data_IF_070734045901
#
_entry.id   IF_070734045901
#
_cell.length_a   1.000
_cell.length_b   1.000
_cell.length_c   1.000
_cell.angle_alpha   90.00
_cell.angle_beta   90.00
_cell.angle_gamma   90.00
#
_symmetry.space_group_name_H-M   'P 1'
#
loop_
_entity.id
_entity.type
_entity.pdbx_description
1 polymer ?
#
# COMPACT_ATOMS: atom_id res chain seq x y z
N UNK A 1 -5.71 -11.23 17.24
CA UNK A 1 -7.30 -10.10 16.59
C UNK A 1 -7.44 -10.68 15.14
N UNK A 2 -8.42 -11.10 15.05
CA UNK A 2 -8.94 -12.30 13.21
C UNK A 2 -8.78 -10.45 12.42
N UNK A 3 -8.31 -10.97 11.23
CA UNK A 3 -9.33 -9.83 10.12
C UNK A 3 -10.08 -10.95 9.09
N UNK A 4 -10.81 -12.10 9.47
CA UNK A 4 -12.17 -12.43 8.48
C UNK A 4 -13.36 -11.56 7.92
N UNK A 5 -12.97 -10.17 9.24
CA UNK A 5 -14.10 -9.38 8.68
C UNK A 5 -13.77 -8.61 7.31
N UNK A 6 -12.82 -9.06 7.21
CA UNK A 6 -12.36 -7.87 5.77
C UNK A 6 -12.40 -9.04 4.63
N UNK A 7 -12.69 -10.22 5.12
CA UNK A 7 -12.43 -11.56 3.89
C UNK A 7 -11.24 -12.20 4.05
N UNK A 8 -10.22 -11.93 4.65
CA UNK A 8 -8.86 -12.28 4.57
C UNK A 8 -8.91 -14.03 5.30
N UNK A 9 -8.82 -14.59 4.69
CA UNK A 9 -8.31 -15.89 5.71
C UNK A 9 -7.04 -16.47 5.60
N UNK A 10 -6.91 -17.32 6.96
CA UNK A 10 -5.33 -17.67 6.47
C UNK A 10 -4.45 -16.53 6.43
N UNK A 11 -4.06 -15.80 6.97
CA UNK A 11 -3.05 -14.75 7.55
C UNK A 11 -2.31 -15.21 8.66
N UNK A 12 -0.77 -14.96 7.89
CA UNK A 12 0.22 -15.02 8.91
C UNK A 12 0.09 -14.48 10.00
N UNK A 13 1.41 -14.43 10.79
CA UNK A 13 1.84 -13.13 11.69
C UNK A 13 1.45 -12.20 11.33
N UNK A 14 0.71 -11.67 12.38
CA UNK A 14 0.22 -10.17 12.62
C UNK A 14 0.71 -9.50 13.27
N UNK A 15 1.30 -7.76 12.48
CA UNK A 15 2.11 -7.07 13.55
C UNK A 15 1.46 -5.76 13.15
N UNK A 16 1.01 -5.23 14.71
CA UNK A 16 0.23 -3.88 14.89
C UNK A 16 0.83 -2.74 15.21
N UNK A 17 0.70 -1.63 14.78
CA UNK A 17 1.40 -0.19 15.29
C UNK A 17 2.43 -0.48 15.35
N UNK A 18 4.00 -1.15 14.34
CA UNK A 18 4.73 -1.23 14.75
C UNK A 18 5.62 0.06 14.40
N UNK A 19 6.69 0.24 15.04
CA UNK A 19 7.30 1.37 15.50
C UNK A 19 8.05 1.46 14.35
N UNK A 20 9.12 2.43 13.66
CA UNK A 20 9.86 2.68 12.98
C UNK A 20 10.79 2.09 12.34
N UNK A 21 11.54 1.78 14.04
CA UNK A 21 12.32 0.82 14.05
C UNK A 21 12.34 -0.24 13.92
N UNK A 22 11.16 -1.27 14.40
CA UNK A 22 10.94 -2.65 14.14
C UNK A 22 10.03 -2.92 12.36
N UNK A 23 9.66 -1.67 11.81
CA UNK A 23 9.84 -1.59 10.43
C UNK A 23 10.79 -1.81 9.48
N UNK A 24 11.96 -1.12 9.87
CA UNK A 24 13.08 -0.92 9.62
C UNK A 24 13.77 -2.23 9.71
N UNK A 25 13.99 -2.89 10.80
CA UNK A 25 14.66 -4.33 11.21
C UNK A 25 13.74 -5.29 10.66
N UNK A 26 13.04 -5.12 10.40
CA UNK A 26 12.01 -6.20 9.23
C UNK A 26 12.61 -6.15 7.71
N UNK A 27 12.84 -4.72 7.23
CA UNK A 27 12.76 -4.37 5.91
C UNK A 27 13.82 -5.18 5.48
N UNK A 28 15.11 -4.56 6.06
CA UNK A 28 16.55 -4.69 5.89
C UNK A 28 16.59 -6.37 5.53
N UNK A 29 16.95 -7.09 6.57
CA UNK A 29 17.39 -8.55 6.64
C UNK A 29 16.35 -9.49 5.42
N UNK A 30 14.95 -8.45 5.02
CA UNK A 30 13.87 -9.00 4.31
C UNK A 30 14.72 -8.73 2.54
N UNK A 31 15.87 -7.87 2.34
CA UNK A 31 16.24 -7.49 1.11
C UNK A 31 15.21 -6.13 0.48
N UNK A 32 14.32 -6.00 1.36
CA UNK A 32 13.18 -5.26 0.88
C UNK A 32 13.63 -3.61 0.85
N UNK A 33 14.96 -3.34 1.55
CA UNK A 33 15.53 -2.23 1.39
C UNK A 33 17.00 -2.33 1.99
N UNK A 34 17.72 -1.00 1.98
CA UNK A 34 19.05 -1.05 2.46
C UNK A 34 19.29 0.27 3.50
N UNK A 35 20.21 0.71 4.39
CA UNK A 35 20.45 1.83 4.88
C UNK A 35 21.28 2.73 4.14
N UNK A 36 21.17 3.83 4.35
CA UNK A 36 21.80 5.03 3.85
C UNK A 36 22.74 5.80 4.64
N UNK A 37 22.92 6.84 3.39
CA UNK A 37 23.15 7.97 4.42
C UNK A 37 22.23 8.35 6.18
N UNK A 38 23.17 8.37 7.47
CA UNK A 38 22.18 8.90 8.25
C UNK A 38 21.06 8.35 8.49
N UNK A 39 21.27 6.72 8.11
CA UNK A 39 20.23 5.96 8.54
C UNK A 39 18.96 5.86 8.17
N UNK A 40 18.58 6.76 6.36
CA UNK A 40 17.46 6.75 5.71
C UNK A 40 17.31 5.06 4.95
N UNK A 41 15.98 4.47 5.54
CA UNK A 41 15.97 3.41 4.77
C UNK A 41 16.33 3.94 3.34
N UNK A 42 16.98 3.57 2.00
CA UNK A 42 16.57 3.37 0.42
C UNK A 42 15.82 1.73 0.18
N UNK A 43 14.86 2.25 -0.72
CA UNK A 43 14.29 1.59 -1.54
C UNK A 43 14.51 1.81 -3.06
N UNK A 44 13.75 0.78 -3.76
CA UNK A 44 13.66 0.59 -4.83
C UNK A 44 12.14 0.13 -5.56
N UNK A 45 11.53 0.79 -6.21
CA UNK A 45 10.15 0.35 -6.91
C UNK A 45 10.14 -0.29 -8.16
N UNK A 46 11.24 -0.68 -8.83
CA UNK A 46 11.73 -1.35 -9.77
C UNK A 46 10.74 -0.14 -11.35
N UNK A 47 10.10 -1.24 -11.87
CA UNK A 47 9.39 -0.58 -13.14
C UNK A 47 8.62 0.43 -13.04
N UNK A 48 8.20 0.11 -12.03
CA UNK A 48 7.05 1.53 -11.39
C UNK A 48 7.83 2.83 -10.76
N UNK A 49 8.14 3.27 -11.28
CA UNK A 49 8.72 4.61 -10.02
C UNK A 49 7.87 6.24 -10.25
N UNK A 50 7.09 5.74 -10.88
CA UNK A 50 6.02 6.83 -10.23
C UNK A 50 4.42 6.58 -10.50
N UNK A 51 3.49 7.33 -10.48
CA UNK A 51 2.07 7.29 -10.67
C UNK A 51 1.18 6.01 -12.00
N UNK A 52 0.84 5.01 -11.91
CA UNK A 52 -0.20 4.66 -13.13
C UNK A 52 -1.53 5.03 -13.22
N UNK A 53 -1.69 6.50 -13.67
CA UNK A 53 -2.96 6.70 -13.79
C UNK A 53 -4.11 6.24 -14.30
N UNK A 54 -3.65 5.55 -15.16
CA UNK A 54 -4.96 4.00 -16.07
C UNK A 54 -4.92 3.08 -14.83
N UNK A 55 -4.38 3.25 -13.93
CA UNK A 55 -4.57 2.04 -13.32
C UNK A 55 -5.37 2.37 -12.28
N UNK A 56 -6.12 3.71 -11.79
CA UNK A 56 -6.94 4.01 -10.75
C UNK A 56 -7.93 3.84 -10.58
N UNK A 57 -9.21 3.33 -10.23
CA UNK A 57 -10.33 3.39 -10.20
C UNK A 57 -11.46 3.82 -9.58
N UNK A 58 -12.76 4.09 -9.15
CA UNK A 58 -13.36 4.35 -8.35
C UNK A 58 -14.91 3.79 -8.54
N UNK A 59 -15.27 2.85 -7.59
CA UNK A 59 -16.32 2.10 -7.76
C UNK A 59 -17.70 3.14 -7.46
N UNK A 60 -18.29 2.40 -8.88
CA UNK A 60 -19.48 3.31 -9.16
C UNK A 60 -20.69 2.49 -7.81
N UNK A 61 -20.56 3.31 -7.18
CA UNK A 61 -21.81 2.70 -6.05
C UNK A 61 -22.98 4.22 -6.24
N UNK A 62 -24.27 3.59 -5.36
CA UNK A 62 -25.21 4.49 -5.66
C UNK A 62 -25.17 5.85 -4.65
N UNK A 63 -24.32 5.39 -3.41
CA UNK A 63 -23.96 6.35 -2.68
C UNK A 63 -23.27 7.50 -2.89
N UNK A 64 -22.30 7.32 -4.02
CA UNK A 64 -21.44 8.74 -4.27
C UNK A 64 -21.63 8.71 -5.91
N UNK A 65 -21.97 7.86 -6.70
CA UNK A 65 -22.33 7.95 -8.03
C UNK A 65 -22.25 9.52 -8.79
N UNK A 66 -23.36 10.07 -8.07
CA UNK A 66 -23.91 11.57 -8.48
C UNK A 66 -23.07 12.82 -8.25
N UNK A 67 -22.00 12.70 -7.03
CA UNK A 67 -20.92 13.07 -6.71
C UNK A 67 -19.70 13.34 -7.38
N UNK A 68 -19.62 12.54 -8.25
CA UNK A 68 -18.09 11.81 -9.01
C UNK A 68 -17.99 12.67 -10.46
N UNK A 69 -17.07 12.95 -10.40
CA UNK A 69 -16.68 13.39 -11.97
C UNK A 69 -16.29 12.91 -12.58
N UNK A 70 -17.30 11.76 -13.39
CA UNK A 70 -16.58 10.91 -14.23
C UNK A 70 -16.43 11.04 -15.67
N UNK A 71 -15.01 10.26 -16.17
CA UNK A 71 -13.82 10.72 -17.13
C UNK A 71 -12.88 10.07 -17.14
N UNK A 72 -11.95 10.37 -18.16
CA UNK A 72 -10.56 9.68 -17.68
C UNK A 72 -9.77 9.44 -16.39
N UNK A 73 -10.09 10.27 -15.76
CA UNK A 73 -9.16 9.79 -14.58
C UNK A 73 -10.17 9.60 -13.58
N UNK A 74 -11.50 9.46 -13.29
CA UNK A 74 -11.96 8.60 -12.62
C UNK A 74 -13.18 7.59 -13.34
N UNK A 75 -13.00 7.11 -13.56
CA UNK A 75 -13.01 5.42 -14.20
C UNK A 75 -13.72 4.54 -13.26
N UNK A 76 -14.78 3.87 -13.45
CA UNK A 76 -15.69 3.38 -12.87
C UNK A 76 -14.81 1.45 -12.73
#
# INVERSE_FOLDING_TARGET
MDLEYLGLKSVGDIKRNLSLSELVAMAVPRGEGQLGMKDALMVDTGKYTGRSPNDRFVVDEPSTRDHIWWGDVNRP
#
